data_IF_532941621833
#
_entry.id   IF_532941621833
#
_cell.length_a   1.000
_cell.length_b   1.000
_cell.length_c   1.000
_cell.angle_alpha   90.00
_cell.angle_beta   90.00
_cell.angle_gamma   90.00
#
_symmetry.space_group_name_H-M   'P 1'
#
loop_
_entity.id
_entity.type
_entity.pdbx_description
1 polymer ?
#
# COMPACT_ATOMS: atom_id res chain seq x y z
N UNK A 1 30.30 -9.05 18.41
CA UNK A 1 30.05 -10.55 18.30
C UNK A 1 29.04 -10.20 16.67
N UNK A 2 29.44 -9.84 15.81
CA UNK A 2 28.21 -10.69 14.82
C UNK A 2 28.35 -11.28 13.94
N UNK A 3 27.16 -12.76 14.60
CA UNK A 3 27.02 -13.72 13.78
C UNK A 3 26.86 -13.98 12.33
N UNK A 4 27.95 -14.09 11.41
CA UNK A 4 27.18 -14.43 10.34
C UNK A 4 26.75 -15.68 9.93
N UNK A 5 25.32 -15.97 9.49
CA UNK A 5 25.19 -16.94 8.90
C UNK A 5 25.73 -18.12 8.07
N UNK A 6 25.98 -18.84 8.44
CA UNK A 6 26.81 -20.26 7.72
C UNK A 6 25.33 -20.22 6.42
N UNK A 7 25.89 -19.79 6.05
CA UNK A 7 24.27 -20.21 4.62
C UNK A 7 24.74 -21.81 4.41
N UNK A 8 23.60 -22.39 4.89
CA UNK A 8 23.29 -24.21 4.16
C UNK A 8 23.86 -24.31 2.73
N UNK A 9 24.70 -25.31 2.36
CA UNK A 9 24.95 -26.14 1.57
C UNK A 9 24.02 -26.28 0.32
N UNK A 10 22.74 -26.72 1.10
CA UNK A 10 20.86 -26.50 0.18
C UNK A 10 20.95 -24.91 -0.62
N UNK A 11 21.60 -23.71 0.28
CA UNK A 11 21.34 -22.53 -0.62
C UNK A 11 22.44 -21.64 -0.86
N UNK A 12 23.43 -21.99 -1.41
CA UNK A 12 24.97 -22.05 -1.68
C UNK A 12 24.74 -21.59 -3.59
N UNK A 13 24.88 -20.34 -3.95
CA UNK A 13 24.39 -20.08 -5.41
C UNK A 13 22.96 -19.93 -5.89
N UNK A 14 21.91 -20.17 -4.72
CA UNK A 14 20.56 -19.79 -5.43
C UNK A 14 19.60 -18.33 -4.77
N UNK A 15 18.78 -18.16 -5.94
CA UNK A 15 17.96 -16.51 -5.35
C UNK A 15 17.43 -16.81 -3.86
N UNK A 16 17.35 -15.78 -3.61
CA UNK A 16 16.28 -15.62 -1.84
C UNK A 16 15.24 -16.69 -2.24
N UNK A 17 15.01 -17.49 -1.19
CA UNK A 17 13.82 -18.46 -0.85
C UNK A 17 14.13 -19.38 -2.02
N UNK A 18 14.86 -19.80 -2.68
CA UNK A 18 15.27 -20.80 -3.31
C UNK A 18 16.15 -21.88 -2.54
N UNK A 19 15.33 -23.28 -2.39
CA UNK A 19 16.34 -24.67 -1.95
C UNK A 19 16.43 -25.39 -2.96
N UNK A 20 17.50 -26.27 -2.73
CA UNK A 20 18.43 -27.70 -3.33
C UNK A 20 17.96 -28.35 -2.30
N UNK A 21 16.68 -29.57 -2.26
CA UNK A 21 16.28 -30.60 -1.67
C UNK A 21 16.28 -31.93 -2.25
N UNK A 22 16.62 -33.04 -1.82
CA UNK A 22 16.84 -34.59 -2.56
C UNK A 22 16.55 -34.28 -4.22
N UNK A 23 17.51 -33.58 -4.62
CA UNK A 23 17.49 -33.52 -6.22
C UNK A 23 16.77 -32.86 -7.10
N UNK A 24 16.18 -31.92 -6.59
CA UNK A 24 15.54 -30.80 -7.09
C UNK A 24 15.21 -28.96 -6.46
N UNK A 25 14.99 -28.37 -6.93
CA UNK A 25 14.61 -27.09 -6.32
C UNK A 25 13.24 -26.81 -6.29
N UNK A 26 13.31 -26.04 -4.86
CA UNK A 26 11.81 -25.87 -4.43
C UNK A 26 11.78 -24.33 -4.43
N UNK A 27 11.01 -23.82 -4.20
CA UNK A 27 10.15 -22.39 -4.03
C UNK A 27 9.96 -22.38 -2.80
N UNK A 28 10.22 -21.64 -1.41
CA UNK A 28 9.79 -21.22 -0.43
C UNK A 28 8.91 -20.33 -0.21
N UNK A 29 7.70 -20.25 -0.35
CA UNK A 29 6.47 -19.30 -0.45
C UNK A 29 6.39 -18.47 0.94
N UNK A 30 6.06 -17.12 0.66
CA UNK A 30 6.30 -16.06 1.48
C UNK A 30 4.91 -16.45 2.69
N UNK A 31 5.22 -16.35 3.83
CA UNK A 31 3.81 -16.70 4.57
C UNK A 31 2.91 -15.07 4.22
N UNK A 32 1.70 -16.13 3.93
CA UNK A 32 0.50 -14.68 3.07
C UNK A 32 0.03 -14.94 1.96
N UNK A 33 1.43 -15.64 1.08
CA UNK A 33 1.27 -15.51 -0.33
C UNK A 33 0.78 -17.07 -0.73
N UNK A 34 0.75 -18.35 0.26
CA UNK A 34 0.35 -19.28 0.26
C UNK A 34 -0.45 -19.82 -0.66
N UNK A 35 -1.60 -18.70 -0.92
CA UNK A 35 -2.83 -18.47 -1.67
C UNK A 35 -2.71 -18.95 -3.29
N UNK A 36 -1.39 -17.98 -3.49
CA UNK A 36 -1.25 -18.25 -5.04
C UNK A 36 -0.31 -19.28 -5.47
N UNK A 37 -0.11 -20.01 -4.62
CA UNK A 37 0.85 -21.59 -4.70
C UNK A 37 0.32 -22.36 -4.00
N UNK A 38 -0.70 -22.62 -4.41
CA UNK A 38 -2.13 -23.45 -4.03
C UNK A 38 -2.20 -24.35 -2.47
N UNK A 39 -1.74 -23.33 -1.77
CA UNK A 39 -2.15 -23.07 -0.53
C UNK A 39 -0.49 -23.77 0.52
N UNK A 40 0.46 -24.04 -0.55
CA UNK A 40 1.61 -24.70 -0.11
C UNK A 40 3.21 -23.86 0.14
N UNK A 41 3.36 -23.96 1.66
CA UNK A 41 4.41 -23.58 2.20
C UNK A 41 5.95 -24.00 1.34
N UNK A 42 6.05 -24.51 0.07
CA UNK A 42 7.14 -25.04 -0.54
C UNK A 42 6.69 -25.63 -1.81
N UNK A 43 7.09 -24.86 -3.16
CA UNK A 43 6.87 -25.10 -4.23
C UNK A 43 8.18 -26.19 -4.56
N UNK A 44 7.45 -27.33 -5.73
CA UNK A 44 8.66 -27.81 -6.37
C UNK A 44 8.41 -26.83 -7.60
N UNK A 45 9.88 -26.53 -7.88
CA UNK A 45 10.20 -25.98 -9.07
C UNK A 45 11.04 -27.19 -10.46
N UNK A 46 11.07 -28.02 -10.13
CA UNK A 46 11.98 -28.99 -11.15
C UNK A 46 13.13 -29.57 -10.25
N UNK A 47 13.92 -30.66 -11.36
CA UNK A 47 14.86 -30.97 -10.95
C UNK A 47 16.04 -30.04 -11.90
N UNK A 48 15.98 -29.67 -12.75
CA UNK A 48 17.13 -28.76 -13.54
C UNK A 48 17.14 -27.06 -13.13
N UNK A 49 17.87 -26.47 -12.68
CA UNK A 49 18.10 -25.72 -12.49
C UNK A 49 17.14 -23.98 -13.73
N UNK A 50 17.59 -24.48 -15.10
CA UNK A 50 16.96 -23.62 -16.05
C UNK A 50 15.49 -23.83 -16.12
N UNK A 51 14.92 -25.10 -15.98
CA UNK A 51 13.81 -25.66 -16.05
C UNK A 51 13.00 -24.97 -14.48
N UNK A 52 13.91 -24.92 -13.50
CA UNK A 52 12.80 -24.23 -12.10
C UNK A 52 12.82 -22.54 -12.05
N UNK A 53 13.99 -22.27 -13.42
CA UNK A 53 13.78 -20.67 -13.78
C UNK A 53 12.57 -20.12 -14.38
N UNK A 54 12.36 -21.50 -15.65
CA UNK A 54 11.14 -21.09 -16.40
C UNK A 54 9.92 -20.91 -15.55
N UNK A 55 9.69 -22.51 -14.77
CA UNK A 55 8.52 -22.22 -13.84
C UNK A 55 8.48 -21.36 -13.06
N UNK A 56 9.25 -20.82 -12.19
CA UNK A 56 9.23 -19.39 -11.36
C UNK A 56 8.60 -18.43 -12.09
N UNK A 57 9.25 -18.41 -13.57
CA UNK A 57 9.32 -17.24 -14.08
C UNK A 57 7.60 -16.90 -14.67
N UNK A 58 7.09 -18.58 -15.45
CA UNK A 58 5.95 -18.63 -15.74
C UNK A 58 4.58 -18.22 -14.89
N UNK A 59 5.07 -18.55 -13.57
CA UNK A 59 4.01 -18.35 -12.19
C UNK A 59 4.15 -16.50 -11.67
N UNK A 60 5.55 -15.77 -12.15
CA UNK A 60 5.60 -14.55 -12.01
C UNK A 60 5.30 -13.66 -13.04
N UNK A 61 5.23 -13.93 -14.02
CA UNK A 61 5.06 -13.67 -15.16
C UNK A 61 3.09 -13.71 -15.55
N UNK A 62 2.31 -13.61 -14.99
CA UNK A 62 0.96 -13.58 -15.42
C UNK A 62 0.85 -12.13 -15.86
N UNK A 63 1.10 -12.01 -17.30
CA UNK A 63 0.56 -10.84 -18.19
C UNK A 63 -0.71 -10.12 -18.00
N UNK A 64 -1.31 -9.31 -17.24
CA UNK A 64 -2.65 -9.28 -17.70
C UNK A 64 -3.56 -9.58 -15.62
N UNK A 65 -2.59 -9.99 -14.97
CA UNK A 65 -3.38 -9.85 -13.39
C UNK A 65 -2.66 -8.76 -12.93
N UNK A 66 -3.49 -8.00 -12.31
CA UNK A 66 -3.76 -6.33 -11.48
C UNK A 66 -3.09 -7.54 -10.12
N UNK A 67 -1.87 -7.26 -9.88
CA UNK A 67 -1.13 -7.66 -8.73
C UNK A 67 -0.74 -6.77 -7.87
N UNK A 68 -0.84 -5.61 -7.59
CA UNK A 68 -0.41 -4.32 -7.14
C UNK A 68 -1.33 -3.46 -7.00
N UNK A 69 -1.35 -2.81 -6.11
CA UNK A 69 -2.38 -1.49 -5.91
C UNK A 69 -2.17 -0.46 -6.62
N UNK A 70 -0.74 -0.11 -7.42
CA UNK A 70 -0.47 0.66 -8.51
C UNK A 70 -1.59 0.02 -9.67
N UNK A 71 -1.50 -1.27 -10.06
CA UNK A 71 -2.14 -1.88 -11.40
C UNK A 71 -3.93 -1.31 -10.95
N UNK A 72 -4.31 -1.85 -9.77
CA UNK A 72 -5.80 -1.25 -9.13
C UNK A 72 -6.21 0.20 -9.59
N UNK A 73 -5.48 0.62 -8.92
CA UNK A 73 -5.46 2.37 -9.04
C UNK A 73 -5.39 2.88 -10.63
N UNK A 74 -4.72 2.27 -11.18
CA UNK A 74 -4.73 2.77 -12.42
C UNK A 74 -5.63 2.20 -13.58
N UNK A 75 -6.02 1.16 -13.15
CA UNK A 75 -7.50 0.55 -13.49
C UNK A 75 -8.86 1.43 -13.33
N UNK A 76 -8.67 1.59 -11.86
CA UNK A 76 -9.58 2.70 -11.35
C UNK A 76 -9.50 3.94 -12.16
N UNK A 77 -8.56 4.49 -12.31
CA UNK A 77 -8.66 5.64 -13.15
C UNK A 77 -9.32 5.54 -14.42
N UNK A 78 -8.80 4.47 -15.03
CA UNK A 78 -9.64 4.52 -16.59
C UNK A 78 -11.28 4.26 -16.52
N UNK A 79 -11.37 3.46 -15.74
CA UNK A 79 -12.54 2.66 -15.74
C UNK A 79 -13.65 3.66 -14.77
N UNK A 80 -13.27 3.82 -13.34
CA UNK A 80 -14.52 4.88 -12.45
C UNK A 80 -14.35 6.36 -12.49
N UNK A 81 -13.19 6.85 -12.38
CA UNK A 81 -12.68 8.08 -12.46
C UNK A 81 -13.80 8.96 -13.37
N UNK A 82 -13.53 8.62 -14.92
CA UNK A 82 -14.45 9.33 -16.10
C UNK A 82 -15.89 9.22 -15.53
N UNK A 83 -16.35 8.83 -14.74
CA UNK A 83 -18.14 8.75 -14.67
C UNK A 83 -18.05 9.48 -13.24
N UNK A 84 -17.22 10.33 -13.30
CA UNK A 84 -17.29 10.97 -11.70
C UNK A 84 -17.56 12.55 -12.33
N UNK A 85 -18.26 13.37 -11.39
CA UNK A 85 -18.28 14.76 -11.90
C UNK A 85 -17.19 15.29 -11.94
N UNK A 86 -17.12 16.16 -12.74
CA UNK A 86 -15.53 16.71 -13.45
C UNK A 86 -14.28 17.52 -12.41
N UNK A 87 -14.82 18.17 -11.38
CA UNK A 87 -14.29 18.63 -10.50
C UNK A 87 -13.37 17.12 -9.19
N UNK A 88 -14.75 16.07 -9.20
CA UNK A 88 -14.12 14.91 -8.43
C UNK A 88 -13.73 14.02 -9.17
N UNK A 89 -13.45 14.29 -10.55
CA UNK A 89 -12.45 13.73 -11.68
C UNK A 89 -10.63 13.99 -11.07
N UNK A 90 -10.67 15.71 -10.88
CA UNK A 90 -9.61 15.76 -10.64
C UNK A 90 -9.01 15.71 -9.06
N UNK A 91 -9.85 15.78 -8.46
CA UNK A 91 -9.47 15.51 -7.08
C UNK A 91 -9.57 14.45 -6.62
N UNK A 92 -9.69 13.33 -7.28
CA UNK A 92 -9.85 11.89 -7.14
C UNK A 92 -8.01 11.19 -7.85
N UNK A 93 -8.49 11.93 -9.27
CA UNK A 93 -6.81 11.75 -9.57
C UNK A 93 -6.17 12.81 -8.60
N UNK A 94 -6.04 13.45 -7.91
CA UNK A 94 -4.92 14.11 -6.95
C UNK A 94 -4.58 12.89 -5.82
N UNK A 95 -5.88 12.25 -5.38
CA UNK A 95 -6.00 11.38 -4.21
C UNK A 95 -5.03 9.94 -4.85
N UNK A 96 -5.38 9.54 -5.59
CA UNK A 96 -4.76 8.06 -6.48
C UNK A 96 -2.98 8.74 -6.95
N UNK A 97 -2.46 9.33 -7.47
CA UNK A 97 -0.75 9.73 -7.16
C UNK A 97 -0.79 9.46 -5.64
N UNK A 98 -1.39 10.47 -5.02
CA UNK A 98 -0.92 10.19 -3.50
C UNK A 98 -0.54 8.81 -2.77
N UNK A 99 -1.83 7.98 -3.17
CA UNK A 99 -1.76 6.80 -3.16
C UNK A 99 -0.72 5.95 -3.92
N UNK A 100 -0.90 5.68 -5.19
CA UNK A 100 0.38 5.30 -5.79
C UNK A 100 1.37 5.49 -5.41
N UNK A 101 2.08 6.61 -5.01
CA UNK A 101 3.69 7.24 -4.48
C UNK A 101 3.80 6.04 -3.10
N UNK A 102 2.25 6.29 -2.02
CA UNK A 102 2.36 5.06 -0.53
C UNK A 102 2.13 4.04 -1.00
N UNK A 103 1.37 3.85 -1.17
CA UNK A 103 1.50 1.77 -1.45
C UNK A 103 1.46 1.30 -2.79
N UNK A 104 1.70 1.54 -3.87
CA UNK A 104 1.54 1.22 -5.58
C UNK A 104 2.51 0.12 -5.58
N UNK A 105 3.48 -0.16 -4.61
CA UNK A 105 4.19 -1.43 -5.03
C UNK A 105 3.80 -2.62 -3.70
N UNK A 106 2.81 -2.16 -3.11
CA UNK A 106 2.33 -3.12 -2.59
C UNK A 106 1.24 -4.00 -2.96
N UNK A 107 1.02 -5.01 -2.85
CA UNK A 107 0.06 -6.31 -3.54
C UNK A 107 -0.60 -6.09 -2.70
N UNK A 108 -2.22 -6.48 -3.72
CA UNK A 108 -3.65 -6.09 -2.97
C UNK A 108 -3.54 -7.19 -1.47
N UNK A 109 -3.45 -8.18 -1.62
CA UNK A 109 -3.18 -9.10 -0.60
C UNK A 109 -2.44 -8.84 0.65
N UNK A 110 -1.47 -8.03 0.73
CA UNK A 110 -0.32 -7.38 1.57
C UNK A 110 -0.61 -5.81 2.19
N UNK A 111 -2.00 -5.54 1.81
CA UNK A 111 -2.46 -3.99 2.99
C UNK A 111 -3.32 -4.71 4.17
N UNK A 112 -3.31 -4.15 4.85
CA UNK A 112 -3.75 -4.45 6.40
C UNK A 112 -4.01 -2.86 6.79
N UNK A 113 -5.46 -3.15 8.29
CA UNK A 113 -5.33 -1.97 8.40
C UNK A 113 -4.96 -1.45 9.01
N UNK A 114 -3.98 -1.85 9.79
CA UNK A 114 -2.62 -0.88 10.25
C UNK A 114 -2.00 -0.17 9.62
N UNK A 115 -1.85 -0.60 8.31
CA UNK A 115 -1.02 -0.13 6.77
C UNK A 115 -2.05 1.74 6.66
N UNK A 116 -3.34 1.35 6.86
CA UNK A 116 -3.92 2.39 6.65
C UNK A 116 -3.90 3.48 7.91
N UNK A 117 -4.32 2.97 9.46
CA UNK A 117 -3.84 4.08 9.71
C UNK A 117 -2.80 4.16 10.13
N UNK A 118 -1.28 3.92 9.99
CA UNK A 118 -0.15 4.58 9.91
C UNK A 118 -0.25 5.65 8.67
N UNK A 119 -1.15 5.36 7.47
CA UNK A 119 -0.98 6.06 6.66
C UNK A 119 -1.72 7.44 7.02
N UNK A 120 -2.64 7.52 7.80
CA UNK A 120 -3.28 8.73 8.33
C UNK A 120 -2.39 9.17 9.40
N UNK A 121 -2.09 8.89 10.08
CA UNK A 121 -1.02 9.26 11.01
C UNK A 121 -0.13 10.33 10.36
N UNK A 122 0.90 9.56 9.48
CA UNK A 122 2.00 10.49 8.88
C UNK A 122 1.75 11.62 8.22
N UNK A 123 0.08 11.73 7.49
CA UNK A 123 -0.02 12.78 7.26
C UNK A 123 -0.60 14.06 8.19
N UNK A 124 -0.05 15.05 8.00
CA UNK A 124 -0.90 16.63 8.21
C UNK A 124 -2.02 16.74 7.78
N UNK A 125 -2.14 16.60 7.03
CA UNK A 125 -3.86 17.16 6.35
C UNK A 125 -4.32 15.89 6.87
N UNK A 126 -5.19 15.64 7.49
CA UNK A 126 -6.05 14.99 8.25
C UNK A 126 -7.38 14.57 6.97
N UNK A 127 -7.74 15.79 6.60
CA UNK A 127 -8.89 15.76 6.06
C UNK A 127 -8.91 15.55 4.57
N UNK A 128 -7.33 15.30 4.28
CA UNK A 128 -6.85 15.00 2.91
C UNK A 128 -6.85 13.58 2.93
N UNK A 129 -5.82 12.45 3.83
CA UNK A 129 -5.92 11.68 4.34
C UNK A 129 -6.84 10.82 4.15
N UNK A 130 -8.21 11.43 4.68
CA UNK A 130 -9.83 10.42 4.62
C UNK A 130 -9.72 10.29 3.59
N UNK A 131 -9.95 11.16 2.44
CA UNK A 131 -10.37 11.66 1.20
C UNK A 131 -9.89 10.54 0.59
N UNK A 132 -8.37 10.66 0.73
CA UNK A 132 -7.57 9.52 -0.01
C UNK A 132 -8.12 7.78 0.51
N UNK A 133 -8.29 7.55 1.61
CA UNK A 133 -8.57 6.18 2.23
C UNK A 133 -9.74 6.27 1.78
N UNK A 134 -10.88 6.95 1.71
CA UNK A 134 -12.08 6.95 1.05
C UNK A 134 -12.40 6.43 -0.58
N UNK A 135 -11.35 6.74 -1.20
CA UNK A 135 -10.61 6.80 -2.99
C UNK A 135 -10.78 5.30 -2.77
N UNK A 136 -9.61 4.83 -2.08
CA UNK A 136 -8.60 3.56 -1.73
C UNK A 136 -10.00 2.44 -1.45
N UNK A 137 -10.43 2.61 -0.31
CA UNK A 137 -11.67 1.30 0.14
C UNK A 137 -12.50 1.61 -1.11
N UNK A 138 -12.93 2.79 -1.55
CA UNK A 138 -13.51 2.79 -3.11
C UNK A 138 -12.90 1.44 -4.06
N UNK A 139 -11.78 1.72 -4.67
CA UNK A 139 -10.82 1.04 -5.37
C UNK A 139 -11.32 -0.51 -4.79
N UNK A 140 -10.64 -0.52 -3.78
CA UNK A 140 -11.14 -1.96 -3.23
C UNK A 140 -12.49 -2.43 -3.78
N UNK A 141 -13.21 -2.01 -3.49
CA UNK A 141 -14.82 -2.37 -3.42
C UNK A 141 -14.55 -2.73 -5.11
N UNK A 142 -14.21 -1.92 -6.05
CA UNK A 142 -13.98 -2.12 -7.45
C UNK A 142 -13.02 -3.44 -7.82
N UNK A 143 -12.20 -3.60 -7.25
CA UNK A 143 -11.22 -4.83 -7.03
C UNK A 143 -12.07 -6.06 -7.00
N UNK A 144 -13.03 -6.04 -5.60
CA UNK A 144 -13.94 -7.33 -5.75
C UNK A 144 -15.18 -7.74 -6.85
N UNK A 145 -15.83 -6.38 -7.36
CA UNK A 145 -15.95 -6.00 -8.28
C UNK A 145 -15.87 -7.00 -9.92
N UNK A 146 -14.51 -6.79 -9.92
CA UNK A 146 -13.79 -7.05 -10.90
C UNK A 146 -13.21 -8.39 -10.83
N UNK A 147 -13.19 -8.87 -9.39
CA UNK A 147 -12.79 -10.46 -9.39
C UNK A 147 -11.29 -10.93 -9.68
N UNK A 148 -10.62 -9.26 -8.75
CA UNK A 148 -9.20 -9.45 -8.49
C UNK A 148 -9.00 -9.57 -7.47
N UNK A 149 -9.88 -9.66 -6.29
CA UNK A 149 -9.51 -10.13 -4.50
C UNK A 149 -11.11 -10.68 -4.63
N UNK A 150 -10.84 -11.76 -3.10
CA UNK A 150 -12.34 -12.60 -2.90
C UNK A 150 -13.01 -11.52 -2.18
N UNK A 151 -12.29 -10.64 -1.26
CA UNK A 151 -12.48 -10.25 0.20
C UNK A 151 -11.88 -8.56 0.26
N UNK A 152 -12.25 -7.87 0.77
CA UNK A 152 -12.20 -6.54 1.35
C UNK A 152 -10.92 -6.39 2.41
N UNK A 153 -9.82 -5.94 2.41
CA UNK A 153 -8.57 -6.32 3.47
C UNK A 153 -8.88 -5.46 4.67
N UNK A 154 -9.83 -4.45 4.86
CA UNK A 154 -9.66 -3.15 5.56
C UNK A 154 -11.10 -3.11 6.11
N UNK A 155 -12.27 -3.49 4.94
CA UNK A 155 -13.71 -2.84 5.16
C UNK A 155 -14.57 -3.27 6.62
N UNK A 156 -14.65 -2.48 7.57
CA UNK A 156 -15.67 -2.25 8.37
C UNK A 156 -14.10 -2.57 9.90
N UNK A 157 -13.26 -2.31 9.59
CA UNK A 157 -12.05 -2.91 10.55
C UNK A 157 -11.17 -1.58 10.85
N UNK A 158 -11.35 -0.25 10.17
CA UNK A 158 -11.21 1.29 10.44
C UNK A 158 -12.15 1.59 10.82
N UNK A 159 -11.49 2.39 11.72
CA UNK A 159 -12.48 3.44 12.28
C UNK A 159 -11.99 4.95 12.53
N UNK A 160 -11.88 5.87 12.05
CA UNK A 160 -11.25 6.91 11.43
C UNK A 160 -12.27 8.24 11.77
N UNK A 161 -12.05 8.84 13.29
CA UNK A 161 -12.97 9.97 13.57
C UNK A 161 -12.94 10.91 12.88
N UNK A 162 -14.57 11.38 12.90
CA UNK A 162 -15.19 12.37 11.92
C UNK A 162 -14.23 13.57 11.96
N UNK A 163 -14.89 13.86 10.90
CA UNK A 163 -14.78 15.88 10.94
C UNK A 163 -15.33 16.23 11.82
N UNK A 164 -14.65 17.39 13.02
CA UNK A 164 -15.60 18.28 14.11
C UNK A 164 -16.11 18.99 13.01
N UNK A 165 -17.76 19.32 12.81
CA UNK A 165 -18.56 20.09 12.37
C UNK A 165 -18.03 21.54 12.33
N UNK A 166 -17.69 22.66 11.94
CA UNK A 166 -17.11 23.69 12.57
C UNK A 166 -18.23 24.01 13.44
N UNK A 167 -17.50 24.96 14.55
CA UNK A 167 -18.69 25.27 15.67
C UNK A 167 -19.46 26.40 15.64
N UNK A 168 -18.89 27.67 15.05
CA UNK A 168 -19.07 29.15 14.84
C UNK A 168 -19.43 29.38 13.21
N UNK A 169 -20.44 30.11 12.93
CA UNK A 169 -21.03 30.78 11.71
C UNK A 169 -20.30 32.44 11.85
N UNK A 170 -19.98 32.85 10.64
CA UNK A 170 -19.55 33.71 10.45
C UNK A 170 -20.63 35.61 10.68
N UNK A 171 -20.23 36.21 11.77
CA UNK A 171 -21.39 37.41 11.57
C UNK A 171 -21.22 38.20 10.80
N UNK A 172 -22.25 38.98 10.80
CA UNK A 172 -22.15 40.46 9.65
C UNK A 172 -21.00 41.46 9.82
N UNK A 173 -20.73 41.62 10.94
CA UNK A 173 -20.10 42.56 11.25
C UNK A 173 -18.19 42.00 11.14
N UNK A 174 -18.27 40.55 10.99
CA UNK A 174 -16.68 39.86 10.39
C UNK A 174 -16.76 40.07 8.71
N UNK A 175 -17.87 39.77 7.71
CA UNK A 175 -18.02 39.89 6.93
C UNK A 175 -17.46 41.44 6.46
N UNK A 176 -18.27 42.44 7.45
CA UNK A 176 -18.07 43.45 6.93
C UNK A 176 -16.58 44.19 7.05
N UNK A 177 -15.97 43.36 8.57
CA UNK A 177 -14.81 44.11 8.63
C UNK A 177 -13.78 43.47 7.58
N UNK A 178 -13.80 42.39 7.16
CA UNK A 178 -13.05 41.65 6.62
C UNK A 178 -13.18 42.26 4.89
N UNK A 179 -14.46 42.83 4.13
CA UNK A 179 -14.36 43.32 2.72
C UNK A 179 -13.84 45.21 3.27
N UNK A 180 -13.85 45.42 4.62
CA UNK A 180 -13.31 46.58 4.78
C UNK A 180 -11.73 46.64 4.84
N UNK A 181 -10.96 45.21 4.65
CA UNK A 181 -9.25 45.12 4.55
C UNK A 181 -9.07 45.56 3.16
N UNK A 182 -7.95 46.36 2.79
CA UNK A 182 -7.47 46.43 1.44
C UNK A 182 -6.83 44.84 1.02
N UNK A 183 -7.51 44.53 -0.14
CA UNK A 183 -7.18 43.42 -0.79
C UNK A 183 -5.61 43.13 -0.68
N UNK A 184 -4.97 41.60 -0.34
CA UNK A 184 -4.05 41.52 -0.98
C UNK A 184 -3.42 41.75 -1.90
N UNK A 185 -2.68 42.84 -2.53
CA UNK A 185 -1.98 42.85 -3.93
C UNK A 185 -1.54 41.79 -4.76
N UNK A 186 -2.37 41.21 -5.83
CA UNK A 186 -2.29 39.96 -6.33
C UNK A 186 -0.82 39.97 -6.69
N UNK A 187 -0.12 39.45 -5.95
CA UNK A 187 1.45 38.75 -6.52
C UNK A 187 1.29 38.43 -7.93
N UNK A 188 1.70 39.27 -8.92
CA UNK A 188 1.73 39.03 -9.77
C UNK A 188 2.40 37.93 -10.17
N UNK A 189 1.44 37.30 -11.47
CA UNK A 189 1.58 36.02 -12.04
C UNK A 189 3.51 35.76 -12.53
N UNK A 190 4.36 35.23 -11.67
CA UNK A 190 5.60 35.46 -12.50
C UNK A 190 5.65 34.27 -13.47
N UNK A 191 5.80 34.52 -14.39
CA UNK A 191 5.77 33.88 -15.62
C UNK A 191 7.38 33.74 -15.69
N UNK A 192 7.37 32.42 -14.69
CA UNK A 192 8.83 31.81 -14.22
C UNK A 192 9.05 30.87 -16.18
N UNK A 193 10.34 31.10 -16.63
CA UNK A 193 11.24 30.69 -17.70
C UNK A 193 10.67 29.40 -17.81
N UNK A 194 9.75 29.42 -19.01
CA UNK A 194 9.17 28.02 -19.50
C UNK A 194 11.30 26.76 -19.25
N UNK A 195 11.26 26.29 -18.34
CA UNK A 195 12.64 25.39 -18.39
C UNK A 195 12.35 24.56 -17.15
N UNK A 196 12.41 23.25 -17.98
CA UNK A 196 13.10 21.77 -17.56
C UNK A 196 12.48 21.66 -15.79
N UNK A 197 11.58 20.41 -16.08
CA UNK A 197 11.07 19.29 -14.90
C UNK A 197 12.11 18.80 -14.65
N UNK A 198 13.40 19.23 -13.61
CA UNK A 198 14.02 18.52 -12.71
C UNK A 198 13.01 17.85 -11.65
N UNK A 199 12.57 16.76 -11.32
CA UNK A 199 11.66 16.65 -10.59
C UNK A 199 12.74 15.64 -9.73
N UNK A 200 12.97 16.99 -8.60
CA UNK A 200 13.93 16.58 -7.38
C UNK A 200 12.73 15.44 -6.69
N UNK A 201 12.93 14.16 -6.48
CA UNK A 201 12.15 13.37 -5.97
C UNK A 201 12.00 13.98 -4.33
N UNK A 202 11.11 14.05 -3.41
CA UNK A 202 11.44 14.07 -1.96
C UNK A 202 12.09 13.16 -1.23
N UNK A 203 13.14 13.73 -0.87
CA UNK A 203 14.29 13.34 -0.51
C UNK A 203 13.86 12.44 0.86
N UNK A 204 14.26 11.00 0.64
CA UNK A 204 13.62 9.62 1.51
C UNK A 204 13.05 8.95 0.98
N UNK A 205 12.87 8.03 0.12
CA UNK A 205 12.31 6.90 -0.38
C UNK A 205 11.70 6.25 0.98
N UNK A 206 10.54 6.50 1.49
CA UNK A 206 9.59 5.90 2.70
C UNK A 206 9.85 4.08 2.34
N UNK A 207 10.97 3.67 2.29
CA UNK A 207 11.47 2.36 2.59
C UNK A 207 10.01 1.45 3.34
N UNK A 208 9.39 1.37 2.34
CA UNK A 208 8.17 0.25 3.34
C UNK A 208 9.40 -0.90 3.59
N UNK A 209 9.96 -0.85 5.53
CA UNK A 209 10.73 -1.68 6.06
C UNK A 209 9.14 -3.12 5.99
N UNK A 210 8.76 -3.27 4.89
CA UNK A 210 7.93 -4.49 4.69
C UNK A 210 9.71 -5.95 4.68
N UNK A 211 10.19 -5.88 6.09
CA UNK A 211 10.60 -7.18 6.86
C UNK A 211 10.21 -8.02 6.69
N UNK A 212 10.05 -8.89 6.10
CA UNK A 212 9.59 -10.43 6.13
C UNK A 212 10.38 -10.71 7.22
N UNK A 213 9.15 -11.31 7.75
CA UNK A 213 8.61 -11.53 9.16
C UNK A 213 10.05 -12.74 9.74
N UNK A 214 11.30 -12.90 10.17
CA UNK A 214 12.13 -13.81 10.84
C UNK A 214 12.85 -13.00 12.14
N UNK A 215 11.67 -13.54 13.44
CA UNK A 215 12.10 -13.82 14.83
C UNK A 215 10.40 -14.33 15.01
N UNK A 216 10.97 -15.09 15.53
CA UNK A 216 10.85 -15.53 17.02
C UNK A 216 10.41 -15.45 17.90
N UNK A 217 8.82 -16.01 18.20
CA UNK A 217 8.26 -15.98 19.26
C UNK A 217 8.45 -17.27 20.12
N UNK A 218 9.47 -16.65 20.85
CA UNK A 218 9.47 -17.37 22.16
C UNK A 218 8.74 -17.05 22.96
N UNK A 219 7.66 -17.73 23.12
CA UNK A 219 6.36 -17.65 24.67
C UNK A 219 7.43 -18.07 25.84
N UNK A 220 7.13 -16.98 26.44
CA UNK A 220 7.73 -17.16 28.11
C UNK A 220 5.86 -16.89 29.03
N UNK A 221 5.94 -17.78 29.69
CA UNK A 221 4.92 -17.62 30.95
C UNK A 221 3.82 -17.76 30.95
N UNK A 222 3.04 -18.93 31.07
CA UNK A 222 1.89 -19.04 32.37
C UNK A 222 1.31 -17.88 32.76
N UNK A 223 -0.06 -18.08 32.58
CA UNK A 223 -0.86 -17.30 33.70
C UNK A 223 -1.64 -18.17 34.26
N UNK A 224 -1.46 -18.03 35.71
CA UNK A 224 -2.50 -18.81 36.67
C UNK A 224 -3.75 -18.08 36.58
N UNK A 225 -4.97 -19.00 36.95
CA UNK A 225 -5.82 -19.19 36.99
C UNK A 225 -5.93 -18.57 38.47
N UNK A 226 -6.21 -16.90 38.84
CA UNK A 226 -7.06 -16.74 40.02
C UNK A 226 -7.88 -16.48 40.34
N UNK A 227 -8.95 -17.86 40.25
CA UNK A 227 -10.45 -17.70 40.94
C UNK A 227 -10.81 -16.67 42.15
N UNK A 228 -11.15 -15.69 42.08
CA UNK A 228 -12.29 -14.85 43.24
C UNK A 228 -13.39 -16.20 43.60
N UNK A 229 -13.41 -16.28 45.34
CA UNK A 229 -14.47 -16.82 45.51
C UNK A 229 -13.77 -16.00 46.83
#
# INVERSE_FOLDING_TARGET
>A
MAGGRQISENKKGLPRRWRFMHGAYFYSVPPGQECMWDGKKTFHLGRGLPEAFRKWAARMEQPGKIHTVSDLLERYLLEVIPKKAPKTQIENARHVRSLMAAFGSAHLYEIRPRDIYRYVDARSAKTAARREIEVLSHAFTKAIEWGLIDNHPFKGQIRLEGETPRDRYVEDWEVIEALSLSAPQKRGRRQGPAGLYQAEAPDRPFTWGYASPAAGCEFPGRWHSGAVS
#
